data_IF_979966428930
#
_entry.id   IF_979966428930
#
_cell.length_a   1.000
_cell.length_b   1.000
_cell.length_c   1.000
_cell.angle_alpha   90.00
_cell.angle_beta   90.00
_cell.angle_gamma   90.00
#
_symmetry.space_group_name_H-M   'P 1'
#
loop_
_entity.id
_entity.type
_entity.pdbx_description
1 polymer ?
#
# COMPACT_ATOMS: atom_id res chain seq x y z
N UNK A 1 -79.89 14.49 11.02
CA UNK A 1 -78.57 15.16 11.36
C UNK A 1 -77.84 13.68 11.49
N UNK A 2 -76.82 13.28 10.23
CA UNK A 2 -76.18 11.92 10.05
C UNK A 2 -74.29 12.74 10.58
N UNK A 3 -74.35 12.33 11.20
CA UNK A 3 -72.71 12.88 11.68
C UNK A 3 -71.73 11.18 10.72
N UNK A 4 -71.04 12.01 9.77
CA UNK A 4 -70.03 11.70 8.87
C UNK A 4 -69.42 11.18 10.14
N UNK A 5 -68.56 9.68 10.40
CA UNK A 5 -67.17 9.37 10.88
C UNK A 5 -66.35 9.39 9.49
N UNK A 6 -65.13 10.34 9.96
CA UNK A 6 -64.19 10.26 8.93
C UNK A 6 -63.11 9.39 9.83
N UNK A 7 -63.50 8.15 9.30
CA UNK A 7 -61.93 7.35 9.37
C UNK A 7 -60.99 7.20 8.44
N UNK A 8 -59.72 8.23 9.16
CA UNK A 8 -58.35 8.63 8.94
C UNK A 8 -57.49 7.28 9.07
N UNK A 9 -57.49 6.37 8.06
CA UNK A 9 -56.53 5.77 8.21
C UNK A 9 -55.07 6.38 8.05
N UNK A 10 -54.39 6.39 9.63
CA UNK A 10 -52.90 6.59 9.30
C UNK A 10 -51.99 5.56 8.04
N UNK A 11 -51.88 4.84 6.92
CA UNK A 11 -51.03 4.08 6.62
C UNK A 11 -49.51 4.57 7.18
N UNK A 12 -49.20 4.21 8.60
CA UNK A 12 -47.80 3.71 8.59
C UNK A 12 -47.01 3.08 7.56
N UNK A 13 -46.81 3.71 6.34
CA UNK A 13 -45.74 3.23 5.75
C UNK A 13 -44.31 3.08 6.69
N UNK A 14 -44.34 2.04 7.18
CA UNK A 14 -42.81 1.31 7.64
C UNK A 14 -41.79 1.43 6.49
N UNK A 15 -40.86 2.18 6.37
CA UNK A 15 -39.98 2.67 5.75
C UNK A 15 -38.91 0.96 6.44
N UNK A 16 -39.13 -0.29 5.95
CA UNK A 16 -38.29 -0.94 6.75
C UNK A 16 -36.95 -0.56 5.74
N UNK A 17 -35.80 0.26 5.70
CA UNK A 17 -34.88 0.23 5.38
C UNK A 17 -34.58 -1.35 4.80
N UNK A 18 -34.46 -1.28 3.57
CA UNK A 18 -33.95 -2.51 3.30
C UNK A 18 -32.75 -3.07 4.03
N UNK A 19 -32.00 -3.93 4.88
CA UNK A 19 -31.11 -4.18 5.37
C UNK A 19 -29.95 -4.30 4.44
N UNK A 20 -28.89 -3.99 4.22
CA UNK A 20 -27.92 -4.12 2.91
C UNK A 20 -27.60 -5.99 3.37
N UNK A 21 -27.99 -6.57 2.62
CA UNK A 21 -27.66 -7.91 2.72
C UNK A 21 -26.89 -8.72 1.87
N UNK A 22 -25.51 -8.49 2.76
CA UNK A 22 -24.37 -9.00 1.95
C UNK A 22 -24.60 -10.29 1.46
N UNK A 23 -24.26 -10.76 0.26
CA UNK A 23 -24.02 -12.07 -0.31
C UNK A 23 -23.22 -13.28 0.60
N UNK A 24 -23.81 -14.40 0.56
CA UNK A 24 -23.36 -15.53 1.68
C UNK A 24 -21.55 -15.57 1.25
N UNK A 25 -21.78 -15.67 -0.32
CA UNK A 25 -19.87 -15.93 -0.79
C UNK A 25 -19.25 -14.58 0.02
N UNK A 26 -19.44 -13.48 0.12
CA UNK A 26 -18.64 -12.31 1.15
C UNK A 26 -18.60 -12.32 2.25
N UNK A 27 -19.64 -12.83 2.88
CA UNK A 27 -19.75 -13.21 4.53
C UNK A 27 -19.26 -14.43 4.96
N UNK A 28 -19.05 -15.11 4.13
CA UNK A 28 -18.60 -16.47 4.43
C UNK A 28 -16.98 -16.57 4.30
N UNK A 29 -16.49 -15.21 3.22
CA UNK A 29 -14.74 -14.53 3.43
C UNK A 29 -14.45 -13.59 4.38
N UNK A 30 -15.54 -12.78 5.19
CA UNK A 30 -15.37 -12.34 6.10
C UNK A 30 -15.23 -13.39 7.64
N UNK A 31 -16.02 -14.33 7.83
CA UNK A 31 -16.11 -15.65 8.80
C UNK A 31 -14.57 -15.89 8.47
N UNK A 32 -14.26 -16.73 7.55
CA UNK A 32 -12.84 -17.03 7.01
C UNK A 32 -11.91 -16.23 7.84
N UNK A 33 -11.88 -14.94 7.30
CA UNK A 33 -10.75 -13.83 7.64
C UNK A 33 -10.76 -13.88 9.31
N UNK A 34 -12.12 -13.56 9.67
CA UNK A 34 -11.98 -14.04 11.18
C UNK A 34 -11.28 -14.95 12.15
N UNK A 35 -11.95 -16.38 11.48
CA UNK A 35 -11.22 -17.49 11.76
C UNK A 35 -10.04 -17.48 11.34
N UNK A 36 -9.13 -17.78 10.28
CA UNK A 36 -7.99 -17.48 10.02
C UNK A 36 -6.67 -16.30 10.68
N UNK A 37 -7.36 -15.06 11.44
CA UNK A 37 -7.16 -14.55 11.55
C UNK A 37 -6.89 -14.27 13.50
N UNK A 38 -7.70 -15.14 13.99
CA UNK A 38 -7.88 -15.39 15.55
C UNK A 38 -8.60 -14.33 15.74
N UNK A 39 -10.16 -14.05 15.05
CA UNK A 39 -10.73 -13.04 15.83
C UNK A 39 -11.50 -12.80 17.08
N UNK A 40 -10.93 -14.06 18.10
CA UNK A 40 -11.16 -13.93 19.44
C UNK A 40 -10.39 -13.45 20.18
N UNK A 41 -9.07 -13.00 19.27
CA UNK A 41 -7.74 -12.03 20.08
C UNK A 41 -8.12 -10.77 19.50
N UNK A 42 -8.95 -10.44 18.54
CA UNK A 42 -8.83 -9.30 18.20
C UNK A 42 -9.53 -8.07 19.42
N UNK A 43 -8.47 -6.91 19.24
CA UNK A 43 -8.99 -5.55 20.22
C UNK A 43 -10.52 -5.17 19.73
N UNK A 44 -11.00 -5.25 18.56
CA UNK A 44 -12.15 -5.03 18.54
C UNK A 44 -12.56 -5.94 17.73
N UNK A 45 -13.58 -6.98 18.40
CA UNK A 45 -13.91 -7.81 17.52
C UNK A 45 -15.52 -8.14 16.93
N UNK A 46 -15.83 -8.70 15.84
CA UNK A 46 -16.70 -8.53 15.22
C UNK A 46 -17.94 -9.32 16.30
N UNK A 47 -19.50 -8.63 16.23
CA UNK A 47 -20.50 -9.48 16.49
C UNK A 47 -21.01 -10.03 15.59
N UNK A 48 -21.01 -11.30 15.79
CA UNK A 48 -21.90 -12.37 14.40
C UNK A 48 -22.99 -12.23 14.72
N UNK A 49 -23.91 -11.78 15.67
CA UNK A 49 -25.57 -11.55 15.48
C UNK A 49 -25.72 -10.14 15.15
N UNK A 50 -25.10 -9.80 14.70
CA UNK A 50 -25.15 -8.00 13.65
C UNK A 50 -25.28 -8.44 12.54
N UNK A 51 -25.63 -7.94 11.62
CA UNK A 51 -25.78 -7.48 10.14
C UNK A 51 -23.99 -6.95 10.17
N UNK A 52 -23.60 -7.62 9.00
CA UNK A 52 -22.12 -6.98 8.62
C UNK A 52 -21.84 -6.07 8.26
N UNK A 53 -23.08 -4.97 8.03
CA UNK A 53 -22.87 -3.80 7.70
C UNK A 53 -22.68 -2.76 9.27
N UNK A 54 -22.79 -3.67 10.55
CA UNK A 54 -22.40 -3.09 11.65
C UNK A 54 -21.19 -3.97 12.36
N UNK A 55 -20.12 -4.43 11.61
CA UNK A 55 -19.31 -5.04 11.94
C UNK A 55 -18.29 -4.37 11.85
N UNK A 56 -17.09 -4.18 12.84
CA UNK A 56 -16.17 -2.84 13.19
C UNK A 56 -15.19 -2.90 11.65
N UNK A 57 -14.98 -1.68 11.45
CA UNK A 57 -13.93 -1.87 10.18
C UNK A 57 -14.15 -2.12 8.72
N UNK A 58 -15.92 -2.44 8.62
CA UNK A 58 -16.41 -3.24 7.49
C UNK A 58 -17.49 -2.03 6.65
N UNK A 59 -17.07 -1.85 5.75
CA UNK A 59 -18.18 -0.94 5.30
C UNK A 59 -19.11 -2.15 3.94
N UNK A 60 -20.72 -1.74 3.79
CA UNK A 60 -21.07 -2.05 2.86
C UNK A 60 -22.31 -0.94 1.98
N UNK A 61 -21.85 -1.75 0.84
CA UNK A 61 -22.49 -0.49 -0.21
C UNK A 61 -23.04 -1.19 -1.09
N UNK A 62 -24.39 -1.16 -1.17
CA UNK A 62 -25.22 -1.60 -2.41
C UNK A 62 -25.03 -3.46 -2.28
N UNK A 63 -25.19 -3.42 -0.82
CA UNK A 63 -25.40 -5.57 0.09
C UNK A 63 -23.88 -5.89 -1.05
N UNK A 64 -22.75 -5.05 -1.03
CA UNK A 64 -21.63 -5.39 -1.25
C UNK A 64 -20.38 -4.79 -0.49
N UNK A 65 -19.53 -5.78 0.41
CA UNK A 65 -17.98 -5.40 1.11
C UNK A 65 -17.49 -4.64 0.48
N UNK A 66 -17.01 -2.95 0.36
CA UNK A 66 -16.46 -2.46 -0.12
C UNK A 66 -14.84 -1.92 0.55
N UNK A 67 -15.10 -2.23 2.13
CA UNK A 67 -13.68 -1.75 2.50
C UNK A 67 -13.53 -2.81 3.81
N UNK A 68 -12.60 -2.75 4.09
CA UNK A 68 -12.26 -3.97 5.20
C UNK A 68 -10.87 -3.12 5.90
N UNK A 69 -11.36 -2.29 7.04
CA UNK A 69 -9.91 -1.49 7.75
C UNK A 69 -10.18 -2.23 9.55
N UNK A 70 -9.14 -2.93 9.29
CA UNK A 70 -8.70 -3.69 10.48
C UNK A 70 -7.40 -3.16 11.38
N UNK A 71 -6.91 -1.46 11.14
CA UNK A 71 -5.92 -1.42 11.58
C UNK A 71 -5.53 -1.53 13.16
N UNK A 72 -4.75 -2.16 13.27
CA UNK A 72 -3.80 -1.90 14.61
C UNK A 72 -5.00 -2.60 15.76
N UNK A 73 -5.53 -3.91 14.83
CA UNK A 73 -6.36 -4.52 15.94
C UNK A 73 -5.79 -5.93 16.40
N UNK A 74 -4.70 -6.12 16.61
CA UNK A 74 -4.43 -7.57 17.06
C UNK A 74 -4.29 -8.32 16.10
N UNK A 75 -4.68 -8.40 15.16
CA UNK A 75 -4.81 -9.76 14.11
C UNK A 75 -3.60 -10.69 14.13
N UNK A 76 -3.77 -11.95 14.52
CA UNK A 76 -2.76 -13.05 14.05
C UNK A 76 -2.99 -13.84 13.32
N UNK A 77 -2.49 -15.10 12.59
CA UNK A 77 -2.14 -15.96 11.76
C UNK A 77 -2.37 -15.53 9.86
N UNK A 78 -2.80 -15.89 9.30
CA UNK A 78 -2.96 -15.84 7.64
C UNK A 78 -4.36 -15.13 7.09
N UNK A 79 -3.79 -14.31 5.97
CA UNK A 79 -4.86 -14.05 5.30
C UNK A 79 -5.37 -14.98 4.60
N UNK A 80 -6.92 -15.48 5.08
CA UNK A 80 -6.74 -16.59 3.87
C UNK A 80 -7.41 -16.53 2.33
N UNK A 81 -7.56 -17.72 1.50
CA UNK A 81 -7.40 -17.72 0.38
C UNK A 81 -9.10 -17.15 -0.41
N UNK A 82 -9.91 -17.30 0.82
CA UNK A 82 -11.26 -16.53 0.68
C UNK A 82 -11.27 -15.06 0.19
N UNK A 83 -10.45 -14.24 0.58
CA UNK A 83 -10.34 -12.83 0.82
C UNK A 83 -10.45 -12.14 -0.86
N UNK A 84 -10.29 -13.23 -1.96
CA UNK A 84 -10.21 -13.09 -2.95
C UNK A 84 -12.07 -13.06 -3.69
N UNK A 85 -12.21 -13.59 -2.82
CA UNK A 85 -14.23 -13.61 -3.20
C UNK A 85 -14.61 -12.33 -3.10
N UNK A 86 -14.09 -11.15 -2.05
CA UNK A 86 -14.77 -9.59 -2.12
C UNK A 86 -14.43 -8.54 -3.33
N UNK A 87 -14.46 -9.35 -4.32
CA UNK A 87 -14.61 -8.69 -5.98
C UNK A 87 -14.65 -7.27 -6.08
N UNK A 88 -15.71 -6.75 -5.01
CA UNK A 88 -16.01 -5.20 -4.58
C UNK A 88 -15.44 -4.30 -4.01
N UNK A 89 -14.49 -5.15 -3.40
CA UNK A 89 -13.53 -4.66 -1.90
C UNK A 89 -12.49 -3.23 -3.05
N UNK A 90 -12.86 -1.71 -2.25
CA UNK A 90 -12.14 -1.07 -2.51
C UNK A 90 -11.03 -0.65 -1.76
N UNK A 91 -11.15 -0.84 -0.45
CA UNK A 91 -10.02 -0.39 0.69
C UNK A 91 -10.13 -2.40 1.27
N UNK A 92 -8.50 -2.27 1.87
CA UNK A 92 -8.16 -3.12 2.80
C UNK A 92 -7.18 -3.03 3.26
N UNK A 93 -7.24 -2.56 4.62
CA UNK A 93 -6.62 -2.20 5.28
C UNK A 93 -6.09 -2.98 6.73
N UNK A 94 -5.15 -4.28 6.67
CA UNK A 94 -4.68 -4.80 7.75
C UNK A 94 -3.55 -4.77 8.08
N UNK A 95 -3.25 -3.22 8.06
CA UNK A 95 -1.69 -2.84 8.71
C UNK A 95 -1.41 -2.77 10.40
N UNK A 96 -0.67 -2.92 10.96
CA UNK A 96 -0.23 -2.61 12.28
C UNK A 96 -0.46 -4.00 12.87
N UNK A 97 -0.71 -5.43 12.47
CA UNK A 97 -0.72 -6.66 12.98
C UNK A 97 0.31 -7.45 13.00
N UNK A 98 -0.08 -8.80 13.57
CA UNK A 98 1.02 -9.55 13.64
C UNK A 98 0.46 -10.84 12.07
N UNK A 99 0.19 -10.68 11.58
CA UNK A 99 0.25 -11.34 10.12
C UNK A 99 1.11 -12.19 9.68
N UNK A 100 1.14 -13.46 9.24
CA UNK A 100 1.77 -14.14 9.45
C UNK A 100 1.65 -14.69 7.82
N UNK A 101 2.71 -15.84 7.43
CA UNK A 101 2.26 -16.76 6.36
C UNK A 101 2.53 -15.63 4.94
N UNK A 102 2.29 -16.22 3.82
CA UNK A 102 1.93 -15.40 3.27
C UNK A 102 0.79 -14.97 1.88
N UNK A 103 1.35 -13.83 1.32
CA UNK A 103 -0.23 -12.80 0.64
C UNK A 103 -0.99 -14.14 -0.75
N UNK A 104 -1.96 -13.99 -0.08
CA UNK A 104 -3.13 -15.41 -1.08
C UNK A 104 -3.00 -14.54 -2.41
N UNK A 105 -2.63 -15.49 -3.57
CA UNK A 105 -2.53 -15.76 -5.22
C UNK A 105 -3.86 -14.69 -5.48
N UNK A 106 -4.98 -15.21 -4.38
CA UNK A 106 -6.36 -14.65 -4.74
C UNK A 106 -6.76 -13.55 -4.52
N UNK A 107 -5.45 -12.50 -4.01
CA UNK A 107 -5.56 -10.88 -3.61
C UNK A 107 -5.35 -10.55 -5.08
N UNK A 108 -5.01 -10.90 -6.06
CA UNK A 108 -5.17 -10.25 -7.52
C UNK A 108 -6.28 -10.38 -8.52
N UNK A 109 -7.17 -11.28 -8.11
CA UNK A 109 -8.69 -11.42 -7.91
C UNK A 109 -9.48 -10.02 -7.74
N UNK A 110 -9.12 -9.13 -6.71
CA UNK A 110 -9.66 -8.29 -6.01
C UNK A 110 -9.54 -6.63 -7.38
N UNK A 111 -10.21 -6.97 -8.86
CA UNK A 111 -10.11 -5.95 -9.70
C UNK A 111 -10.64 -4.45 -9.18
N UNK A 112 -11.02 -4.44 -8.12
CA UNK A 112 -11.68 -3.29 -7.72
C UNK A 112 -11.24 -2.79 -6.52
N UNK A 113 -10.01 -2.72 -6.53
CA UNK A 113 -8.83 -2.72 -5.05
C UNK A 113 -8.27 -1.24 -5.41
N UNK A 114 -8.25 -0.23 -4.95
CA UNK A 114 -8.13 1.11 -4.59
C UNK A 114 -7.10 0.93 -3.95
N UNK A 115 -6.83 0.83 -2.58
CA UNK A 115 -6.28 0.80 -1.37
C UNK A 115 -5.47 -0.79 -0.48
N UNK A 116 -4.47 -1.24 -0.90
CA UNK A 116 -4.46 -2.63 -0.17
C UNK A 116 -3.06 -1.65 0.73
N UNK A 117 -2.79 -2.09 2.22
CA UNK A 117 -2.33 -1.94 3.27
C UNK A 117 -2.41 -2.97 3.98
N UNK A 118 -0.86 -3.63 4.23
CA UNK A 118 -0.08 -4.86 4.76
C UNK A 118 0.84 -4.32 5.27
N UNK A 119 1.40 -3.04 5.47
CA UNK A 119 2.78 -2.96 6.08
C UNK A 119 2.77 -3.23 7.93
N UNK A 120 3.76 -3.19 8.36
CA UNK A 120 4.16 -3.64 9.76
C UNK A 120 3.24 -5.31 10.47
N UNK A 121 3.57 -5.94 9.35
CA UNK A 121 3.31 -7.18 9.65
C UNK A 121 4.49 -8.44 10.00
N UNK A 122 4.10 -9.70 9.55
CA UNK A 122 4.86 -10.90 9.64
C UNK A 122 4.68 -11.61 8.06
N UNK A 123 4.12 -11.20 7.25
CA UNK A 123 3.85 -11.76 5.59
C UNK A 123 5.22 -12.22 5.35
N UNK A 124 5.21 -13.10 4.77
CA UNK A 124 6.15 -13.50 3.80
C UNK A 124 6.26 -14.19 2.76
N UNK A 125 7.66 -15.05 2.07
CA UNK A 125 7.10 -15.47 0.80
C UNK A 125 7.11 -13.99 -0.35
N UNK A 126 6.78 -14.52 -1.44
CA UNK A 126 7.03 -13.85 -3.04
C UNK A 126 5.57 -12.98 -2.70
N UNK A 127 5.72 -12.00 -3.46
CA UNK A 127 4.41 -11.11 -4.14
C UNK A 127 3.72 -12.18 -4.97
N UNK A 128 2.88 -12.15 -5.46
CA UNK A 128 1.78 -13.07 -6.28
C UNK A 128 2.38 -12.11 -7.72
N UNK A 129 2.36 -13.28 -8.29
CA UNK A 129 2.90 -12.68 -10.08
C UNK A 129 1.76 -12.28 -10.55
N UNK A 130 0.58 -12.02 -10.48
CA UNK A 130 -0.69 -11.52 -11.04
C UNK A 130 -0.74 -10.22 -10.38
N UNK A 131 -0.40 -9.99 -9.45
CA UNK A 131 -0.30 -8.85 -8.89
C UNK A 131 -0.82 -7.34 -9.73
N UNK A 132 -0.22 -7.40 -11.15
CA UNK A 132 -0.70 -6.47 -12.09
C UNK A 132 -2.11 -6.45 -12.36
N UNK A 133 -2.90 -7.75 -12.09
CA UNK A 133 -4.63 -7.54 -12.67
C UNK A 133 -5.37 -7.05 -11.91
N UNK A 134 -4.57 -6.00 -10.63
CA UNK A 134 -5.19 -4.84 -9.61
C UNK A 134 -5.24 -3.70 -10.49
N UNK A 135 -5.34 -3.66 -12.03
CA UNK A 135 -5.76 -2.76 -12.30
C UNK A 135 -6.34 -1.06 -11.74
N UNK A 136 -7.02 -0.99 -10.40
CA UNK A 136 -7.50 -0.11 -10.01
C UNK A 136 -6.78 0.45 -9.32
N UNK A 137 -5.48 -0.41 -8.48
CA UNK A 137 -4.96 -0.05 -7.58
C UNK A 137 -4.24 1.49 -7.40
N UNK A 138 -4.45 1.99 -6.58
CA UNK A 138 -3.45 3.32 -6.54
C UNK A 138 -2.52 3.58 -5.28
N UNK A 139 -2.94 2.84 -4.66
CA UNK A 139 -1.93 2.52 -2.79
C UNK A 139 -1.51 1.06 -2.61
N UNK A 140 0.36 0.84 -2.95
CA UNK A 140 0.32 -0.50 -2.25
C UNK A 140 1.37 -0.13 -1.02
N UNK A 141 0.86 -0.60 0.09
CA UNK A 141 2.11 -0.35 0.64
C UNK A 141 2.00 -1.87 1.79
N UNK A 142 3.39 -2.53 1.66
CA UNK A 142 3.83 -3.20 2.30
C UNK A 142 4.71 -3.25 3.27
N UNK A 143 5.43 -1.99 3.56
CA UNK A 143 6.57 -2.17 4.22
C UNK A 143 6.66 -2.54 5.43
N UNK A 144 7.70 -3.05 5.84
CA UNK A 144 8.17 -3.15 7.57
C UNK A 144 7.40 -5.25 7.43
N UNK A 145 8.14 -5.92 6.52
CA UNK A 145 7.50 -7.40 6.74
C UNK A 145 8.92 -7.94 6.25
N UNK A 146 8.07 -9.56 5.94
CA UNK A 146 9.43 -10.44 5.41
C UNK A 146 9.47 -11.16 3.99
N UNK A 147 8.68 -10.23 2.87
CA UNK A 147 8.61 -10.59 1.24
C UNK A 147 9.43 -10.99 0.68
N UNK A 148 9.92 -11.71 0.28
CA UNK A 148 11.31 -11.98 -0.81
C UNK A 148 11.09 -12.25 -1.54
N UNK A 149 12.33 -12.94 -2.39
CA UNK A 149 12.39 -12.90 -4.56
C UNK A 149 12.03 -11.53 -4.91
N UNK A 150 12.11 -11.90 -6.79
CA UNK A 150 11.91 -10.52 -7.07
C UNK A 150 10.93 -9.46 -6.97
N UNK A 151 10.96 -8.41 -6.93
CA UNK A 151 9.39 -8.09 -7.40
C UNK A 151 8.63 -7.87 -8.95
N UNK A 152 7.70 -8.56 -8.94
CA UNK A 152 7.11 -9.37 -10.17
C UNK A 152 7.01 -8.43 -11.25
N UNK A 153 7.47 -8.21 -12.42
CA UNK A 153 7.22 -7.41 -13.85
C UNK A 153 5.88 -6.60 -13.84
N UNK A 154 4.87 -7.60 -13.83
CA UNK A 154 3.25 -7.34 -13.69
C UNK A 154 3.34 -6.18 -12.69
N UNK A 155 3.73 -5.71 -11.61
CA UNK A 155 3.83 -4.71 -11.04
C UNK A 155 3.83 -3.25 -11.85
N UNK A 156 4.54 -3.14 -13.02
CA UNK A 156 4.19 -2.13 -13.91
C UNK A 156 3.11 -2.04 -14.62
N UNK A 157 2.02 -2.93 -14.37
CA UNK A 157 0.15 -3.29 -15.21
C UNK A 157 -0.30 -2.38 -14.27
N UNK A 158 0.12 -2.20 -12.85
CA UNK A 158 -0.89 -1.48 -12.36
C UNK A 158 -0.61 0.25 -12.31
N UNK A 159 -1.07 0.65 -13.68
CA UNK A 159 -1.08 2.08 -14.34
C UNK A 159 -1.77 3.16 -13.86
N UNK A 160 -2.91 3.09 -12.78
CA UNK A 160 -2.97 4.11 -11.96
C UNK A 160 -2.49 4.25 -10.39
N UNK A 161 -1.40 3.45 -10.02
CA UNK A 161 -0.64 2.94 -9.14
C UNK A 161 0.15 4.57 -9.04
N UNK A 162 -0.33 5.15 -7.83
CA UNK A 162 0.47 6.31 -6.81
C UNK A 162 1.44 5.94 -5.64
N UNK A 163 1.30 5.10 -5.02
CA UNK A 163 2.41 4.86 -4.08
C UNK A 163 2.28 3.17 -3.79
N UNK A 164 3.89 2.85 -4.15
CA UNK A 164 4.55 1.88 -4.19
C UNK A 164 5.25 1.69 -2.92
N UNK A 165 5.05 1.62 -1.76
CA UNK A 165 6.18 1.15 -0.79
C UNK A 165 6.36 -0.29 -0.48
N UNK A 166 7.66 -0.63 -0.60
CA UNK A 166 7.90 -2.13 -0.34
C UNK A 166 9.34 -1.87 0.66
N UNK A 167 9.39 -0.86 1.12
CA UNK A 167 10.53 -0.92 2.15
C UNK A 167 10.79 -1.58 3.00
N UNK A 168 11.97 -2.04 3.63
CA UNK A 168 11.85 -3.00 5.12
C UNK A 168 11.60 -4.36 4.99
N UNK A 169 12.04 -5.10 3.94
CA UNK A 169 11.71 -6.23 3.42
C UNK A 169 13.38 -7.01 2.96
N UNK A 170 12.95 -8.42 2.37
CA UNK A 170 13.89 -9.06 1.87
C UNK A 170 13.76 -9.88 0.43
N UNK A 171 13.32 -8.56 -0.48
CA UNK A 171 13.20 -8.21 -2.13
C UNK A 171 14.72 -8.12 -2.61
N UNK A 172 15.23 -9.42 -3.50
CA UNK A 172 16.03 -9.94 -3.82
C UNK A 172 15.89 -9.57 -5.42
N UNK A 173 17.59 -9.72 -6.32
CA UNK A 173 17.21 -9.33 -7.58
C UNK A 173 17.22 -8.01 -8.22
N UNK A 174 16.51 -7.49 -9.41
CA UNK A 174 16.80 -6.49 -9.94
C UNK A 174 15.56 -5.07 -9.89
N UNK A 175 15.59 -3.73 -10.12
CA UNK A 175 14.24 -3.16 -9.80
C UNK A 175 13.89 -3.74 -11.22
N UNK A 176 12.52 -3.80 -11.49
CA UNK A 176 11.83 -4.20 -12.67
C UNK A 176 12.30 -2.89 -13.55
N UNK A 177 12.20 -3.50 -14.73
CA UNK A 177 12.07 -1.80 -15.74
C UNK A 177 10.50 -1.63 -15.90
N UNK A 178 9.87 -2.53 -15.49
CA UNK A 178 8.25 -2.21 -15.82
C UNK A 178 7.32 -1.31 -14.93
N UNK A 179 8.34 -0.77 -14.09
CA UNK A 179 7.67 0.05 -12.85
C UNK A 179 8.16 1.60 -13.41
N UNK A 180 8.99 1.57 -14.78
CA UNK A 180 8.68 3.04 -15.55
C UNK A 180 7.57 3.02 -15.92
N UNK A 181 6.50 2.26 -16.55
CA UNK A 181 5.26 2.55 -16.90
C UNK A 181 4.44 2.92 -16.10
N UNK A 182 4.73 3.28 -14.79
CA UNK A 182 3.71 3.94 -13.83
C UNK A 182 3.24 5.51 -13.88
N UNK A 183 3.22 5.94 -14.94
CA UNK A 183 3.20 7.30 -15.12
C UNK A 183 2.35 8.40 -13.96
N UNK A 184 1.51 7.43 -13.43
CA UNK A 184 1.17 8.17 -12.02
C UNK A 184 1.78 8.07 -11.04
N UNK A 185 2.98 7.52 -10.93
CA UNK A 185 3.48 7.26 -9.19
C UNK A 185 4.43 8.31 -8.62
N UNK A 186 3.52 9.09 -7.55
CA UNK A 186 4.00 9.83 -7.22
C UNK A 186 5.33 9.44 -5.88
N UNK A 187 4.97 7.89 -5.21
CA UNK A 187 6.13 7.75 -4.44
C UNK A 187 6.39 6.27 -4.70
N UNK A 188 7.82 6.18 -4.58
CA UNK A 188 8.68 4.51 -4.63
C UNK A 188 9.54 4.35 -3.84
N UNK A 189 9.21 3.67 -2.68
CA UNK A 189 9.62 3.37 -1.34
C UNK A 189 10.12 2.01 -1.47
N UNK A 190 11.42 1.77 -1.78
CA UNK A 190 12.43 0.23 -1.66
C UNK A 190 13.58 0.06 -1.05
N UNK A 191 13.28 1.28 0.22
CA UNK A 191 14.54 1.42 1.46
C UNK A 191 14.75 -0.01 1.82
N UNK A 192 16.02 -0.10 2.23
CA UNK A 192 16.49 -1.64 3.22
C UNK A 192 15.61 -2.97 2.46
N UNK A 193 16.44 -3.23 1.56
CA UNK A 193 15.91 -4.67 0.84
C UNK A 193 17.68 -5.41 0.53
N UNK A 194 17.86 -6.45 -0.13
CA UNK A 194 18.61 -7.02 -0.85
C UNK A 194 18.45 -6.50 -2.39
N UNK A 195 18.12 -6.05 -2.82
CA UNK A 195 17.80 -5.31 -4.47
C UNK A 195 19.56 -4.88 -4.89
N UNK A 196 19.93 -5.30 -6.22
CA UNK A 196 20.68 -5.72 -6.57
C UNK A 196 21.19 -4.71 -8.49
N UNK A 197 22.16 -4.93 -9.31
CA UNK A 197 22.13 -4.16 -10.23
C UNK A 197 22.00 -2.69 -10.46
N UNK A 198 21.59 -2.70 -11.77
CA UNK A 198 21.61 -0.95 -12.14
C UNK A 198 20.22 -0.49 -12.06
N UNK A 199 20.08 0.89 -11.32
CA UNK A 199 18.39 1.35 -11.29
C UNK A 199 18.29 1.66 -13.13
N UNK A 200 17.33 0.91 -13.22
CA UNK A 200 16.40 1.22 -14.61
C UNK A 200 16.33 2.59 -14.92
N UNK A 201 17.13 2.77 -16.24
CA UNK A 201 17.08 4.53 -16.49
C UNK A 201 15.60 5.10 -17.11
N UNK A 202 14.27 4.21 -17.26
CA UNK A 202 13.03 4.60 -17.50
C UNK A 202 12.24 5.27 -16.18
N UNK A 203 12.57 4.46 -15.15
CA UNK A 203 12.25 5.41 -13.82
C UNK A 203 12.37 6.69 -13.94
N UNK A 204 13.63 7.71 -14.75
CA UNK A 204 13.47 8.75 -15.33
C UNK A 204 12.23 9.50 -16.19
N UNK A 205 11.30 8.53 -16.42
CA UNK A 205 10.08 8.81 -17.23
C UNK A 205 8.62 9.41 -16.22
N UNK A 206 9.13 8.84 -14.80
CA UNK A 206 7.87 8.64 -14.05
C UNK A 206 8.12 10.37 -13.57
N UNK A 207 8.02 11.43 -13.86
CA UNK A 207 7.73 12.92 -14.28
C UNK A 207 6.72 13.44 -12.98
N UNK A 208 6.15 12.47 -12.24
CA UNK A 208 5.01 13.06 -10.83
C UNK A 208 5.50 12.37 -9.78
N UNK A 209 6.86 11.74 -9.52
CA UNK A 209 7.68 11.33 -8.92
C UNK A 209 8.14 12.36 -7.85
N UNK A 210 7.25 12.36 -6.50
CA UNK A 210 8.16 13.16 -5.39
C UNK A 210 8.95 12.50 -4.36
N UNK A 211 9.04 11.02 -4.06
CA UNK A 211 9.48 10.27 -3.46
C UNK A 211 10.16 9.34 -4.32
N UNK A 212 11.88 9.22 -4.28
CA UNK A 212 12.17 7.98 -4.41
C UNK A 212 13.68 7.37 -3.16
N UNK A 213 12.96 6.64 -2.76
CA UNK A 213 13.88 5.74 -1.68
C UNK A 213 14.32 4.54 -1.70
N UNK A 214 15.90 4.67 -2.15
CA UNK A 214 15.86 3.33 -2.73
C UNK A 214 17.48 2.89 -1.82
N UNK A 215 17.75 3.54 -0.78
CA UNK A 215 18.68 3.64 0.54
C UNK A 215 18.34 2.37 0.49
N UNK A 216 19.73 1.71 1.49
CA UNK A 216 20.25 0.23 2.21
C UNK A 216 19.95 -0.69 1.12
N UNK A 217 20.81 -0.81 0.06
CA UNK A 217 20.76 -1.80 -0.70
C UNK A 217 21.57 -2.30 -1.21
N UNK A 218 21.70 -3.38 -2.36
CA UNK A 218 23.21 -3.89 -3.03
C UNK A 218 23.44 -2.97 -4.36
N UNK A 219 22.16 -2.14 -4.89
CA UNK A 219 22.31 -0.95 -6.46
C UNK A 219 23.51 -0.63 -6.71
N UNK A 220 23.75 -1.00 -7.90
CA UNK A 220 25.06 -0.58 -8.56
C UNK A 220 25.13 0.14 -9.65
N UNK A 221 26.00 0.06 -10.82
CA UNK A 221 26.43 0.99 -11.69
C UNK A 221 26.57 2.60 -11.71
N UNK A 222 25.81 3.43 -12.37
CA UNK A 222 25.90 4.70 -12.39
C UNK A 222 24.34 5.17 -12.09
N UNK A 223 24.17 6.59 -11.92
CA UNK A 223 22.96 7.25 -12.20
C UNK A 223 22.36 7.08 -13.27
N UNK A 224 21.14 6.88 -13.41
CA UNK A 224 20.89 7.08 -14.90
C UNK A 224 20.37 8.64 -14.95
N UNK A 225 21.35 8.93 -16.28
CA UNK A 225 21.24 10.22 -16.90
C UNK A 225 19.22 10.70 -17.18
N UNK A 226 18.83 9.80 -17.57
CA UNK A 226 17.29 10.09 -17.22
C UNK A 226 16.42 10.50 -16.13
N UNK A 227 17.37 10.70 -15.24
CA UNK A 227 17.07 11.12 -13.83
C UNK A 227 17.09 12.80 -13.59
N UNK A 228 17.36 13.80 -14.52
CA UNK A 228 17.36 15.02 -15.00
C UNK A 228 16.17 15.58 -14.94
N UNK A 229 15.11 14.66 -15.65
CA UNK A 229 13.74 14.94 -16.07
C UNK A 229 12.63 14.26 -14.79
N UNK A 230 13.25 13.83 -13.64
CA UNK A 230 12.35 13.52 -12.63
C UNK A 230 12.46 15.21 -11.96
N UNK A 231 11.40 15.74 -12.70
CA UNK A 231 11.11 17.71 -12.09
C UNK A 231 9.97 17.81 -10.94
N UNK A 232 9.68 16.74 -10.31
CA UNK A 232 8.68 16.50 -9.19
C UNK A 232 9.67 16.04 -8.08
N UNK A 233 10.75 15.78 -8.02
CA UNK A 233 11.47 15.06 -6.97
C UNK A 233 11.80 16.28 -5.99
N UNK A 234 11.19 15.01 -4.46
CA UNK A 234 11.79 15.92 -3.47
C UNK A 234 12.26 15.65 -2.59
N UNK A 235 12.10 14.03 -2.46
CA UNK A 235 12.81 13.22 -1.65
C UNK A 235 13.64 11.89 -2.54
N UNK A 236 14.96 12.14 -2.65
CA UNK A 236 15.85 11.48 -3.00
C UNK A 236 16.86 10.87 -2.37
N UNK A 237 16.81 9.14 -1.64
CA UNK A 237 17.40 8.84 -0.98
C UNK A 237 18.24 7.50 -1.27
N UNK A 238 19.65 7.35 -1.65
CA UNK A 238 20.20 6.51 -2.55
C UNK A 238 21.28 5.98 -1.62
N UNK A 239 21.82 6.12 -0.55
CA UNK A 239 23.01 6.10 0.58
C UNK A 239 23.24 4.39 0.82
N UNK A 240 24.15 3.92 1.30
CA UNK A 240 24.23 2.78 1.20
C UNK A 240 23.82 2.01 0.18
N UNK A 241 24.42 1.72 -0.40
CA UNK A 241 24.58 1.24 -2.50
C UNK A 241 26.07 0.53 -2.49
N UNK A 242 25.98 0.21 -3.74
CA UNK A 242 27.21 -0.12 -4.40
C UNK A 242 27.32 0.67 -5.91
N UNK A 243 26.84 1.72 -5.81
CA UNK A 243 27.41 2.37 -6.53
C UNK A 243 28.57 3.49 -7.20
N UNK A 244 29.04 2.80 -8.52
CA UNK A 244 30.31 3.67 -8.74
C UNK A 244 30.63 4.89 -10.01
N UNK A 245 29.44 5.29 -9.62
CA UNK A 245 29.21 6.87 -10.35
C UNK A 245 28.25 7.75 -9.65
N UNK A 246 28.63 8.83 -9.56
CA UNK A 246 27.49 9.94 -8.91
C UNK A 246 26.99 10.77 -10.11
N UNK A 247 28.20 11.08 -11.21
CA UNK A 247 28.24 12.34 -12.03
C UNK A 247 27.10 12.85 -12.45
N UNK A 248 25.71 11.60 -13.05
CA UNK A 248 24.55 12.04 -13.16
C UNK A 248 23.67 13.09 -12.34
N UNK A 249 23.93 12.86 -11.51
CA UNK A 249 23.22 13.73 -9.92
C UNK A 249 23.36 15.51 -10.27
N UNK A 250 24.23 15.81 -11.16
CA UNK A 250 24.33 17.30 -11.81
C UNK A 250 23.61 17.72 -12.75
N UNK A 251 22.71 16.82 -13.35
CA UNK A 251 21.48 17.29 -14.10
C UNK A 251 20.59 16.54 -13.68
N UNK A 252 20.37 16.96 -11.87
CA UNK A 252 18.68 17.07 -11.62
C UNK A 252 18.70 18.34 -11.06
N UNK A 253 17.76 18.73 -10.42
CA UNK A 253 17.34 19.90 -10.10
C UNK A 253 17.57 19.89 -9.09
N UNK A 254 18.47 19.67 -8.10
CA UNK A 254 19.03 19.38 -6.64
C UNK A 254 18.62 20.46 -5.19
N UNK A 255 18.45 22.04 -6.23
CA UNK A 255 17.81 22.62 -5.15
C UNK A 255 16.38 22.94 -4.73
N UNK A 256 15.24 21.92 -5.16
CA UNK A 256 14.43 21.70 -4.50
C UNK A 256 13.94 20.29 -4.19
N UNK A 257 15.13 19.59 -3.99
CA UNK A 257 15.17 18.67 -2.80
C UNK A 257 14.98 19.03 -1.46
N UNK A 258 13.67 18.23 -0.55
CA UNK A 258 13.45 18.56 0.90
C UNK A 258 14.82 17.40 0.92
N UNK A 259 15.10 16.36 0.86
CA UNK A 259 15.91 15.57 1.45
C UNK A 259 16.72 14.84 0.53
N UNK A 260 17.91 14.54 0.48
CA UNK A 260 18.82 14.13 -0.66
C UNK A 260 19.98 13.31 0.24
N UNK A 261 19.86 12.13 0.46
CA UNK A 261 20.81 11.22 0.94
C UNK A 261 22.03 10.65 -0.03
N UNK A 262 22.96 10.56 -0.07
CA UNK A 262 24.00 10.04 -1.05
C UNK A 262 25.07 9.54 -0.88
N UNK A 263 26.00 8.41 -0.88
CA UNK A 263 27.50 8.46 -0.24
C UNK A 263 28.64 9.55 -0.67
N UNK A 264 28.64 10.12 0.57
CA UNK A 264 29.48 11.11 0.11
C UNK A 264 31.10 10.92 -0.01
N UNK A 265 31.82 9.90 0.34
CA UNK A 265 33.05 10.14 0.49
C UNK A 265 34.22 10.02 -0.79
N UNK A 266 32.96 10.15 -1.94
CA UNK A 266 33.77 9.46 -3.61
C UNK A 266 32.92 10.68 -4.46
N UNK A 267 32.48 11.74 -4.19
CA UNK A 267 31.96 12.74 -4.91
C UNK A 267 31.94 14.14 -4.15
N UNK A 268 33.25 15.42 -5.09
CA UNK A 268 33.22 16.18 -4.92
C UNK A 268 32.18 17.19 -5.80
N UNK A 269 30.67 16.70 -5.16
CA UNK A 269 29.83 18.00 -5.64
C UNK A 269 30.03 19.03 -5.15
N UNK A 270 30.19 20.26 -5.39
CA UNK A 270 29.50 21.95 -5.46
C UNK A 270 28.30 22.17 -5.04
N UNK A 271 27.96 21.18 -4.46
CA UNK A 271 26.42 21.93 -3.97
C UNK A 271 26.29 23.53 -2.86
N UNK A 272 26.53 24.33 -3.81
CA UNK A 272 26.59 25.61 -3.06
C UNK A 272 24.82 26.21 -2.56
N UNK A 273 24.78 25.73 -1.45
CA UNK A 273 23.70 25.92 -0.59
C UNK A 273 21.94 25.26 -0.20
N UNK A 274 22.51 24.26 -0.06
CA UNK A 274 21.30 23.16 0.08
C UNK A 274 21.24 23.19 1.68
N UNK A 275 20.85 23.48 2.59
CA UNK A 275 20.35 23.55 3.27
C UNK A 275 19.75 21.89 4.21
N UNK A 276 21.03 20.94 4.75
CA UNK A 276 19.95 19.90 4.80
C UNK A 276 19.36 19.46 6.27
N UNK A 277 18.20 19.81 6.09
CA UNK A 277 17.26 19.21 7.43
C UNK A 277 17.62 18.00 7.56
N UNK A 278 17.91 17.61 8.89
CA UNK A 278 17.87 15.86 8.99
C UNK A 278 16.44 15.18 9.48
N UNK A 279 16.11 14.80 8.17
CA UNK A 279 14.80 14.14 8.69
C UNK A 279 15.40 12.76 8.20
N UNK A 280 15.30 12.32 8.76
CA UNK A 280 15.42 10.43 8.56
C UNK A 280 14.33 10.10 8.39
N UNK A 281 14.17 9.62 6.83
CA UNK A 281 12.33 8.51 7.31
C UNK A 281 12.79 7.77 8.29
N UNK A 282 13.60 6.90 8.34
CA UNK A 282 14.06 5.90 9.61
C UNK A 282 14.06 6.47 11.05
N UNK A 283 13.82 8.03 11.48
CA UNK A 283 13.53 8.22 12.55
C UNK A 283 11.71 8.91 12.70
N UNK A 284 10.73 8.16 12.17
CA UNK A 284 9.71 8.57 12.33
C UNK A 284 8.98 8.36 13.92
N UNK A 285 9.61 9.21 14.85
CA UNK A 285 8.93 8.98 16.00
C UNK A 285 7.57 9.21 16.13
N UNK A 286 6.55 7.66 15.66
CA UNK A 286 5.25 7.85 16.16
C UNK A 286 5.30 8.86 17.54
N UNK A 287 4.66 10.10 17.36
CA UNK A 287 3.82 10.83 18.32
C UNK A 287 2.44 10.29 19.00
N UNK A 288 2.36 9.51 19.71
CA UNK A 288 1.58 8.95 20.08
C UNK A 288 0.64 10.41 20.74
N UNK A 289 -0.83 10.25 19.92
CA UNK A 289 -1.55 11.39 20.28
C UNK A 289 -2.40 10.61 21.33
N UNK A 290 -2.21 10.58 22.67
CA UNK A 290 -2.57 10.52 23.77
C UNK A 290 -3.97 11.57 23.55
N UNK A 291 -5.18 10.71 23.15
CA UNK A 291 -6.43 11.46 23.46
C UNK A 291 -6.82 11.85 25.01
N UNK A 292 -7.10 12.81 24.91
CA UNK A 292 -7.85 13.03 26.08
C UNK A 292 -9.26 13.28 26.26
#
# INVERSE_FOLDING_TARGET
>A
MKKLLLLLVISITSNQMMQAKVSKAEKMALLDLDKSTNGTSWIKQWNMDQPVSEWYGVTVEGNHVVEISLFRNNLSGIIPQSIGKLTHLRILNLAFNTLSGELPATISQLQNLEVLKIEMNRLKGKLPSEIGNMVKLLELTAFNNFFSGNIPESIGDIVNLRVLNLSSNNFEGHIPDSIGNLSRLESLGLFENTLEGDIPGNLGQLVLLKELVLANNQLGGAIPEEFGQLASLKVFQIQNNKFNSYKNLELMNTREFLVFDYDKDDVKLDFKDVNFSKTRMADTKFEDEEEH
#
